data_IF_999813337747
#
_entry.id   IF_999813337747
#
_cell.length_a   1.000
_cell.length_b   1.000
_cell.length_c   1.000
_cell.angle_alpha   90.00
_cell.angle_beta   90.00
_cell.angle_gamma   90.00
#
_symmetry.space_group_name_H-M   'P 1'
#
loop_
_entity.id
_entity.type
_entity.pdbx_description
1 polymer ?
#
# COMPACT_ATOMS: atom_id res chain seq x y z
N UNK A 1 30.65 20.62 21.61
CA UNK A 1 29.47 19.14 21.98
C UNK A 1 28.08 19.77 21.90
N UNK A 2 27.73 19.91 20.60
CA UNK A 2 25.67 20.27 20.85
C UNK A 2 24.92 19.29 20.75
N UNK A 3 24.21 18.59 21.23
CA UNK A 3 23.48 18.10 21.74
C UNK A 3 21.82 18.32 21.38
N UNK A 4 21.65 17.59 20.23
CA UNK A 4 20.29 17.90 19.16
C UNK A 4 19.01 17.47 20.54
N UNK A 5 18.21 18.04 21.04
CA UNK A 5 17.03 17.22 22.01
C UNK A 5 16.18 17.63 20.41
N UNK A 6 15.95 16.04 19.99
CA UNK A 6 14.30 15.87 18.95
C UNK A 6 13.33 16.04 20.61
N UNK A 7 12.26 16.81 20.07
CA UNK A 7 11.16 17.52 20.60
C UNK A 7 10.77 15.35 20.28
N UNK A 8 10.18 14.54 21.26
CA UNK A 8 10.21 13.32 20.83
C UNK A 8 8.65 13.35 20.51
N UNK A 9 7.71 14.03 20.78
CA UNK A 9 6.52 14.57 20.62
C UNK A 9 6.13 14.88 19.09
N UNK A 10 7.19 15.45 18.61
CA UNK A 10 7.53 16.14 16.93
C UNK A 10 7.87 14.72 16.23
N UNK A 11 8.29 13.93 16.51
CA UNK A 11 9.20 12.52 15.99
C UNK A 11 7.94 11.32 15.95
N UNK A 12 7.44 10.99 17.77
CA UNK A 12 5.75 10.33 17.59
C UNK A 12 5.13 11.03 17.01
N UNK A 13 4.43 11.92 16.17
CA UNK A 13 3.55 12.44 15.24
C UNK A 13 3.86 11.97 14.29
N UNK A 14 5.28 12.40 13.41
CA UNK A 14 5.84 12.16 11.91
C UNK A 14 5.66 10.58 12.12
N UNK A 15 6.11 10.16 12.87
CA UNK A 15 5.60 8.49 12.78
C UNK A 15 4.66 8.09 12.62
N UNK A 16 3.40 8.72 13.14
CA UNK A 16 2.11 8.25 13.08
C UNK A 16 1.48 8.85 11.49
N UNK A 17 2.32 10.13 11.37
CA UNK A 17 1.49 10.06 9.98
C UNK A 17 2.10 9.31 9.01
N UNK A 18 3.48 8.73 8.85
CA UNK A 18 4.36 8.21 8.16
C UNK A 18 3.61 6.42 8.03
N UNK A 19 2.57 6.34 9.45
CA UNK A 19 2.03 5.10 9.30
C UNK A 19 1.47 4.76 8.33
N UNK A 20 0.41 6.02 8.20
CA UNK A 20 -0.42 6.37 6.60
C UNK A 20 -0.03 6.72 5.44
N UNK A 21 1.76 6.21 4.90
CA UNK A 21 2.10 6.90 3.70
C UNK A 21 2.57 5.24 3.65
N UNK A 22 2.45 5.04 1.95
CA UNK A 22 2.71 3.82 1.26
C UNK A 22 3.40 3.60 -0.03
N UNK A 23 4.32 3.09 -0.29
CA UNK A 23 5.27 3.79 -1.67
C UNK A 23 4.74 2.22 -2.35
N UNK A 24 4.27 2.76 -3.76
CA UNK A 24 4.86 1.71 -4.42
C UNK A 24 5.96 1.47 -5.30
N UNK A 25 6.73 0.37 -5.18
CA UNK A 25 8.00 -0.11 -5.75
C UNK A 25 7.71 -0.66 -7.21
N UNK A 26 7.32 -0.27 -8.20
CA UNK A 26 7.35 -0.84 -10.07
C UNK A 26 8.53 -1.97 -10.19
N UNK A 27 9.56 -1.56 -9.52
CA UNK A 27 10.70 -2.62 -9.91
C UNK A 27 9.97 -4.07 -9.39
N UNK A 28 10.27 -4.18 -7.75
CA UNK A 28 9.62 -5.23 -7.05
C UNK A 28 8.03 -5.64 -7.09
N UNK A 29 7.54 -4.82 -7.52
CA UNK A 29 6.14 -4.91 -8.04
C UNK A 29 5.44 -4.60 -6.56
N UNK A 30 5.70 -4.09 -5.55
CA UNK A 30 5.03 -3.90 -3.91
C UNK A 30 4.72 -2.56 -4.15
N UNK A 31 4.04 -2.97 -2.76
CA UNK A 31 3.14 -1.55 -1.79
C UNK A 31 3.95 -1.73 -0.21
N UNK A 32 5.12 -0.58 0.08
CA UNK A 32 5.40 -1.24 1.68
C UNK A 32 5.26 0.55 2.30
N UNK A 33 4.98 -0.39 3.46
CA UNK A 33 4.74 1.13 4.13
C UNK A 33 6.15 2.05 4.55
N UNK A 34 5.71 3.50 4.94
CA UNK A 34 7.10 4.56 4.76
C UNK A 34 7.15 4.09 6.71
N UNK A 35 6.65 4.05 7.70
CA UNK A 35 6.80 4.21 8.89
C UNK A 35 8.06 2.61 9.34
N UNK A 36 7.41 1.56 8.70
CA UNK A 36 7.73 0.40 8.33
C UNK A 36 8.16 -0.07 7.64
N UNK A 37 9.31 -0.09 6.68
CA UNK A 37 9.90 -0.59 5.35
C UNK A 37 9.66 -2.24 5.54
N UNK A 38 9.69 -3.00 6.38
CA UNK A 38 9.25 -4.21 6.11
C UNK A 38 8.02 -4.60 6.70
N UNK A 39 6.84 -3.90 6.83
CA UNK A 39 5.76 -3.74 6.19
C UNK A 39 5.47 -3.73 4.51
N UNK A 40 4.49 -5.42 4.17
CA UNK A 40 4.55 -5.21 3.07
C UNK A 40 2.75 -5.25 2.87
N UNK A 41 2.09 -4.65 1.57
CA UNK A 41 0.52 -4.98 1.65
C UNK A 41 0.29 -6.08 0.75
N UNK A 42 -0.22 -6.97 2.12
CA UNK A 42 -0.47 -8.75 1.40
C UNK A 42 -2.34 -9.13 1.21
N UNK A 43 -2.67 -9.54 0.49
CA UNK A 43 -3.74 -10.34 -0.29
C UNK A 43 -3.84 -11.49 1.04
N UNK A 44 -4.28 -11.66 2.10
CA UNK A 44 -4.08 -12.56 3.05
C UNK A 44 -5.00 -13.71 2.77
N UNK A 45 -6.15 -13.45 1.66
CA UNK A 45 -7.64 -14.20 1.32
C UNK A 45 -7.51 -14.15 -0.14
N UNK A 46 -7.25 -14.98 -1.11
CA UNK A 46 -6.91 -15.36 -2.03
C UNK A 46 -8.42 -15.52 -3.11
N UNK A 47 -9.42 -15.06 -2.89
CA UNK A 47 -10.91 -15.06 -3.51
C UNK A 47 -11.31 -13.18 -3.49
N UNK A 48 -12.57 -13.21 -4.07
CA UNK A 48 -13.16 -12.28 -4.44
C UNK A 48 -13.70 -11.31 -2.78
N UNK A 49 -13.10 -10.79 -2.70
CA UNK A 49 -13.89 -9.73 -1.39
C UNK A 49 -12.77 -10.49 -0.12
N UNK A 50 -11.85 -10.81 -0.93
CA UNK A 50 -10.25 -10.91 -0.04
C UNK A 50 -9.69 -10.17 0.72
N UNK A 51 -9.55 -10.59 2.14
CA UNK A 51 -8.92 -9.07 2.91
C UNK A 51 -6.92 -8.83 2.11
N UNK A 52 -7.23 -7.37 2.72
CA UNK A 52 -5.70 -6.97 2.08
C UNK A 52 -5.25 -6.56 3.37
N UNK A 53 -4.10 -6.81 3.87
CA UNK A 53 -3.53 -6.44 5.04
C UNK A 53 -1.88 -5.40 5.15
N UNK A 54 -1.27 -4.95 5.83
CA UNK A 54 -0.10 -5.26 6.29
C UNK A 54 0.67 -6.25 6.70
N UNK A 55 1.49 -6.74 6.22
CA UNK A 55 2.16 -8.27 6.98
C UNK A 55 3.84 -7.63 6.31
N UNK A 56 4.60 -8.57 7.45
CA UNK A 56 5.60 -9.05 6.74
C UNK A 56 6.36 -9.17 5.40
N UNK A 57 6.91 -8.26 4.80
CA UNK A 57 7.45 -8.70 3.53
C UNK A 57 7.84 -9.51 3.51
N UNK A 58 7.74 -10.80 2.51
CA UNK A 58 8.30 -12.06 2.53
C UNK A 58 8.48 -12.73 0.71
N UNK A 59 7.84 -11.29 0.46
CA UNK A 59 7.99 -11.99 -1.28
C UNK A 59 7.60 -12.89 -1.41
N UNK A 60 6.24 -13.24 -1.47
CA UNK A 60 5.65 -14.19 -1.82
C UNK A 60 4.48 -13.50 -3.29
N UNK A 61 3.91 -14.34 -4.13
CA UNK A 61 3.04 -13.60 -4.75
C UNK A 61 1.92 -12.77 -4.43
N UNK A 62 1.73 -12.82 -3.22
CA UNK A 62 0.24 -12.28 -2.75
C UNK A 62 0.77 -10.47 -2.03
N UNK A 63 1.79 -10.73 -2.27
CA UNK A 63 2.13 -9.29 -2.13
C UNK A 63 2.39 -8.57 -3.25
N UNK A 64 2.24 -8.91 -4.33
CA UNK A 64 2.80 -8.74 -5.62
C UNK A 64 1.59 -7.71 -6.48
N UNK A 65 2.34 -6.25 -6.45
CA UNK A 65 1.13 -5.53 -6.72
C UNK A 65 1.33 -4.61 -8.04
N UNK A 66 0.55 -4.13 -8.89
CA UNK A 66 1.11 -3.02 -10.18
C UNK A 66 0.14 -2.03 -10.18
N UNK A 67 0.27 -0.67 -10.28
CA UNK A 67 0.12 0.72 -10.55
C UNK A 67 -0.61 0.37 -12.03
N UNK A 68 -1.55 0.83 -12.61
CA UNK A 68 -2.23 0.91 -13.67
C UNK A 68 -2.54 2.49 -13.53
N UNK A 69 -1.25 3.33 -14.00
CA UNK A 69 -1.60 4.65 -13.70
C UNK A 69 -2.45 5.49 -15.24
N UNK A 70 -3.01 4.96 -15.93
CA UNK A 70 -4.00 5.34 -17.38
C UNK A 70 -5.61 4.63 -16.39
N UNK A 71 -5.80 4.39 -15.61
CA UNK A 71 -7.17 3.41 -15.01
C UNK A 71 -7.24 4.59 -13.77
N UNK A 72 -5.78 4.50 -12.88
CA UNK A 72 -5.74 4.58 -11.42
C UNK A 72 -6.03 3.04 -10.40
N UNK A 73 -6.28 2.39 -11.07
CA UNK A 73 -6.35 1.17 -10.50
C UNK A 73 -4.85 0.32 -9.95
N UNK A 74 -4.71 -0.03 -8.55
CA UNK A 74 -3.96 -1.35 -8.18
C UNK A 74 -4.56 -2.46 -8.52
N UNK A 75 -4.01 -3.39 -9.28
CA UNK A 75 -4.11 -4.54 -9.59
C UNK A 75 -3.32 -5.80 -8.73
N UNK A 76 -4.00 -6.96 -8.65
CA UNK A 76 -3.00 -8.10 -7.93
C UNK A 76 -2.78 -8.87 -8.71
N UNK A 77 -1.03 -9.13 -8.92
CA UNK A 77 -0.47 -9.48 -10.14
C UNK A 77 -0.84 -11.15 -9.78
N UNK A 78 -0.93 -11.58 -8.80
CA UNK A 78 -1.39 -13.19 -8.46
C UNK A 78 -2.69 -13.78 -8.89
N UNK A 79 -3.91 -12.53 -8.96
CA UNK A 79 -4.94 -12.62 -8.79
C UNK A 79 -5.54 -12.38 -10.26
N UNK A 80 -5.57 -12.57 -11.53
CA UNK A 80 -6.01 -12.47 -12.78
C UNK A 80 -7.41 -11.08 -12.44
N UNK A 81 -7.36 -10.45 -12.73
CA UNK A 81 -8.34 -9.23 -12.84
C UNK A 81 -8.92 -9.20 -11.80
N UNK A 82 -8.28 -8.98 -10.57
CA UNK A 82 -8.55 -8.31 -9.03
C UNK A 82 -8.11 -6.95 -9.00
N UNK A 83 -8.48 -6.18 -8.32
CA UNK A 83 -8.34 -4.92 -7.83
C UNK A 83 -8.50 -4.59 -6.70
N UNK A 84 -7.56 -3.53 -6.31
CA UNK A 84 -7.82 -2.87 -4.33
C UNK A 84 -9.00 -2.24 -4.73
N UNK A 85 -9.77 -2.67 -3.59
CA UNK A 85 -10.59 -2.03 -3.37
C UNK A 85 -10.60 -0.92 -1.92
N UNK A 86 -10.73 0.45 -1.33
CA UNK A 86 -10.57 0.74 -0.68
C UNK A 86 -11.78 1.26 -0.07
N UNK A 87 -12.74 0.92 0.88
CA UNK A 87 -13.75 0.99 1.91
C UNK A 87 -13.41 1.76 3.44
N UNK A 88 -14.34 1.28 4.24
CA UNK A 88 -14.03 1.11 5.28
C UNK A 88 -13.08 -0.10 5.77
N UNK A 89 -12.91 -1.17 4.86
CA UNK A 89 -11.69 -1.78 4.74
C UNK A 89 -11.04 -1.96 3.28
N UNK A 90 -9.89 -2.37 4.00
CA UNK A 90 -8.90 -2.91 2.25
C UNK A 90 -9.39 -4.49 1.78
N UNK A 91 -9.79 -4.76 0.99
CA UNK A 91 -10.25 -6.05 0.17
C UNK A 91 -10.07 -5.66 -1.50
N UNK A 92 -10.09 -7.27 -1.77
CA UNK A 92 -9.89 -7.04 -3.72
C UNK A 92 -11.37 -7.88 -4.18
N UNK A 93 -11.96 -7.32 -5.27
CA UNK A 93 -12.74 -7.28 -6.25
C UNK A 93 -12.53 -7.22 -7.40
N UNK A 94 -13.07 -7.45 -8.62
CA UNK A 94 -13.05 -7.52 -10.25
C UNK A 94 -12.83 -5.98 -9.73
N UNK A 95 -11.65 -5.86 -11.11
CA UNK A 95 -11.50 -4.28 -11.54
C UNK A 95 -12.86 -3.54 -12.52
N UNK A 96 -13.06 -2.92 -12.27
CA UNK A 96 -14.13 -1.86 -12.30
C UNK A 96 -13.68 -0.45 -12.23
N UNK A 97 -13.36 0.59 -13.70
CA UNK A 97 -13.19 1.66 -13.80
C UNK A 97 -13.77 2.60 -13.42
N UNK A 98 -15.10 1.92 -13.18
CA UNK A 98 -16.20 2.83 -13.02
C UNK A 98 -16.39 3.17 -11.34
N UNK A 99 -15.54 2.80 -10.61
CA UNK A 99 -15.69 2.59 -8.87
C UNK A 99 -14.49 3.43 -8.28
N UNK A 100 -14.98 4.35 -7.96
CA UNK A 100 -14.26 5.55 -7.34
C UNK A 100 -13.59 4.72 -6.39
N UNK A 101 -14.15 3.79 -5.50
CA UNK A 101 -12.88 3.27 -4.47
C UNK A 101 -11.68 2.36 -5.27
N UNK A 102 -11.74 2.10 -6.08
CA UNK A 102 -10.57 1.17 -6.68
C UNK A 102 -9.78 2.82 -7.40
N UNK A 103 -9.87 3.16 -7.40
CA UNK A 103 -8.67 4.67 -7.86
C UNK A 103 -7.68 4.49 -6.70
N UNK A 104 -6.87 4.86 -6.69
CA UNK A 104 -5.28 5.92 -6.25
C UNK A 104 -5.14 6.52 -7.10
N UNK A 105 -5.05 7.32 -6.22
CA UNK A 105 -3.67 8.75 -6.57
C UNK A 105 -2.33 8.66 -5.90
N UNK A 106 -1.38 8.45 -7.18
CA UNK A 106 -0.17 8.50 -6.09
C UNK A 106 0.61 10.10 -6.15
N UNK A 107 0.91 10.74 -4.98
CA UNK A 107 2.12 11.99 -5.49
C UNK A 107 3.48 11.44 -5.20
N UNK A 108 3.92 12.02 -6.35
CA UNK A 108 5.56 12.13 -6.36
C UNK A 108 5.91 12.71 -4.72
N UNK A 109 6.46 12.14 -3.93
CA UNK A 109 6.98 12.03 -2.68
C UNK A 109 8.81 12.36 -2.90
N UNK A 110 9.39 13.63 -3.18
CA UNK A 110 10.77 13.43 -3.03
C UNK A 110 11.28 13.16 -1.75
N UNK A 111 12.27 12.06 -1.43
CA UNK A 111 12.60 11.85 -0.51
C UNK A 111 13.90 12.33 0.50
#
# INVERSE_FOLDING_TARGET
MVTYRFDDEAVVESAGLDAHVWFHDPLLQRIRNKANGRSGLDLVERKVKGMVQGRVCDHTPSQSWSNNDFTGQIQHLGTIGLCLNVDENLYVVYCDTALLSQKSTFDLINP
#
